data_IF_417389197783
#
_entry.id   IF_417389197783
#
_cell.length_a   1.000
_cell.length_b   1.000
_cell.length_c   1.000
_cell.angle_alpha   90.00
_cell.angle_beta   90.00
_cell.angle_gamma   90.00
#
_symmetry.space_group_name_H-M   'P 1'
#
loop_
_entity.id
_entity.type
_entity.pdbx_description
1 polymer ?
#
# COMPACT_ATOMS: atom_id res chain seq x y z
N UNK A 1 -24.21 -0.35 -7.75
CA UNK A 1 -23.56 0.55 -7.42
C UNK A 1 -22.27 0.76 -5.90
N UNK A 2 -23.38 0.85 -5.11
CA UNK A 2 -22.27 0.79 -3.32
C UNK A 2 -21.27 -0.49 -3.68
N UNK A 3 -21.33 -1.57 -4.06
CA UNK A 3 -20.08 -2.61 -4.47
C UNK A 3 -18.78 -2.39 -4.88
N UNK A 4 -19.11 -1.57 -6.24
CA UNK A 4 -18.10 -1.45 -6.91
C UNK A 4 -17.68 0.27 -6.63
N UNK A 5 -18.23 0.86 -6.03
CA UNK A 5 -17.33 2.05 -5.12
C UNK A 5 -16.92 1.59 -4.18
N UNK A 6 -16.96 0.49 -3.20
CA UNK A 6 -16.71 0.15 -2.47
C UNK A 6 -14.90 -0.60 -2.77
N UNK A 7 -15.19 -1.15 -3.94
CA UNK A 7 -13.78 -1.73 -5.00
C UNK A 7 -12.87 -0.60 -5.41
N UNK A 8 -13.34 0.07 -5.88
CA UNK A 8 -12.77 1.82 -5.90
C UNK A 8 -11.83 2.01 -4.90
N UNK A 9 -12.55 2.56 -3.65
CA UNK A 9 -11.62 3.00 -1.98
C UNK A 9 -11.22 2.13 -2.15
N UNK A 10 -11.17 1.15 -2.07
CA UNK A 10 -10.25 -0.24 -1.22
C UNK A 10 -8.73 0.14 -2.67
N UNK A 11 -8.84 -0.11 -3.36
CA UNK A 11 -7.84 0.31 -4.18
C UNK A 11 -7.21 1.29 -4.50
N UNK A 12 -8.07 2.15 -3.70
CA UNK A 12 -7.17 3.97 -3.67
C UNK A 12 -6.65 3.67 -2.26
N UNK A 13 -7.36 3.47 -1.47
CA UNK A 13 -6.47 3.27 0.11
C UNK A 13 -5.33 2.65 0.12
N UNK A 14 -5.11 1.00 -0.55
CA UNK A 14 -4.05 0.18 -0.64
C UNK A 14 -2.82 0.53 -1.57
N UNK A 15 -3.61 2.20 -2.94
CA UNK A 15 -2.13 2.31 -3.06
C UNK A 15 -1.75 3.62 -2.72
N UNK A 16 -2.88 4.23 -1.99
CA UNK A 16 -2.01 5.42 -0.96
C UNK A 16 -1.21 4.62 0.10
N UNK A 17 -1.94 3.96 0.73
CA UNK A 17 -0.76 3.45 1.99
C UNK A 17 0.48 2.69 1.25
N UNK A 18 0.70 1.85 0.26
CA UNK A 18 1.82 1.60 -0.34
C UNK A 18 2.90 2.55 -0.91
N UNK A 19 2.47 3.59 -1.24
CA UNK A 19 3.01 4.65 -1.57
C UNK A 19 3.84 5.41 -0.48
N UNK A 20 2.93 5.32 0.77
CA UNK A 20 3.26 6.11 2.15
C UNK A 20 4.37 4.86 2.62
N UNK A 21 4.53 3.92 2.84
CA UNK A 21 5.21 2.89 3.18
C UNK A 21 6.31 2.50 2.55
N UNK A 22 6.14 2.74 0.78
CA UNK A 22 7.33 2.68 0.47
C UNK A 22 8.48 4.25 0.47
N UNK A 23 7.42 4.83 0.53
CA UNK A 23 8.38 6.21 0.81
C UNK A 23 9.12 6.22 2.34
N UNK A 24 8.43 5.79 3.38
CA UNK A 24 9.07 5.30 4.54
C UNK A 24 10.46 4.55 4.25
N UNK A 25 10.26 3.55 3.52
CA UNK A 25 11.62 2.52 3.24
C UNK A 25 12.89 3.10 2.60
N UNK A 26 12.22 3.72 1.27
CA UNK A 26 13.24 4.70 0.73
C UNK A 26 14.02 5.55 1.76
N UNK A 27 13.20 6.54 2.38
CA UNK A 27 13.98 7.47 3.41
C UNK A 27 14.52 6.95 4.54
N UNK A 28 14.17 5.74 4.98
CA UNK A 28 15.14 4.70 6.12
C UNK A 28 16.03 4.12 5.59
N UNK A 29 16.47 3.80 3.96
CA UNK A 29 17.51 2.64 3.38
C UNK A 29 17.14 1.77 3.41
N UNK A 30 16.17 1.69 3.49
CA UNK A 30 15.39 -0.30 3.36
C UNK A 30 16.03 -0.77 2.31
N UNK A 31 15.56 -0.25 1.20
CA UNK A 31 16.12 -0.46 0.11
C UNK A 31 17.35 -0.76 -0.18
N UNK A 32 17.99 -1.74 -0.92
CA UNK A 32 19.28 -2.06 -1.67
C UNK A 32 19.76 -0.40 -2.51
N UNK A 33 18.92 0.15 -2.73
CA UNK A 33 19.04 1.07 -3.32
C UNK A 33 17.71 2.34 -3.97
N UNK A 34 17.81 3.46 -4.02
CA UNK A 34 16.68 4.85 -4.07
C UNK A 34 16.24 4.73 -5.48
N UNK A 35 16.47 3.69 -6.65
CA UNK A 35 16.43 3.84 -7.82
C UNK A 35 15.22 2.85 -8.26
N UNK A 36 15.52 1.81 -6.83
CA UNK A 36 14.20 0.40 -7.01
C UNK A 36 12.79 0.82 -7.45
N UNK A 37 12.68 0.14 -8.45
CA UNK A 37 10.98 0.46 -9.12
C UNK A 37 10.81 2.16 -10.07
N UNK A 38 12.04 3.05 -9.97
CA UNK A 38 12.27 3.88 -10.96
C UNK A 38 13.23 3.85 -12.01
N UNK A 39 14.32 2.36 -11.80
CA UNK A 39 15.16 1.94 -13.56
C UNK A 39 14.51 0.79 -13.64
N UNK A 40 14.36 -0.02 -14.86
CA UNK A 40 13.85 -0.73 -15.08
C UNK A 40 14.71 -1.82 -15.25
N UNK A 41 16.30 -1.62 -15.44
CA UNK A 41 17.74 -2.13 -15.66
C UNK A 41 18.24 -2.56 -14.43
N UNK A 42 17.59 -1.61 -12.87
CA UNK A 42 17.97 -2.04 -11.76
C UNK A 42 16.69 -3.57 -11.12
N UNK A 43 17.31 -4.81 -10.62
CA UNK A 43 16.96 -6.08 -10.42
C UNK A 43 16.59 -5.69 -8.77
N UNK A 44 15.73 -5.85 -8.35
CA UNK A 44 15.53 -6.37 -6.80
C UNK A 44 16.49 -7.12 -6.25
N UNK A 45 17.25 -6.90 -4.94
CA UNK A 45 17.61 -7.73 -4.32
C UNK A 45 16.77 -8.80 -3.44
N UNK A 46 17.36 -10.09 -3.25
CA UNK A 46 16.20 -10.64 -2.28
C UNK A 46 15.53 -10.32 -1.10
N UNK A 47 16.31 -8.89 -0.48
CA UNK A 47 16.17 -7.98 1.07
C UNK A 47 14.69 -7.36 0.24
N UNK A 48 14.91 -6.60 -0.65
CA UNK A 48 14.35 -5.64 -1.50
C UNK A 48 12.49 -6.68 -1.59
N UNK A 49 12.81 -7.59 -2.58
CA UNK A 49 11.59 -8.51 -2.53
C UNK A 49 10.72 -8.91 -1.28
N UNK A 50 11.43 -9.21 -0.09
CA UNK A 50 11.00 -9.41 1.19
C UNK A 50 10.03 -7.93 1.68
N UNK A 51 10.79 -6.91 1.62
CA UNK A 51 10.21 -5.61 2.22
C UNK A 51 9.10 -4.94 1.10
N UNK A 52 9.04 -5.04 -0.42
CA UNK A 52 8.30 -5.20 -1.25
C UNK A 52 6.92 -5.88 -0.63
N UNK A 53 7.45 -7.47 -0.67
CA UNK A 53 6.17 -8.43 0.00
C UNK A 53 5.47 -7.39 1.54
N UNK A 54 6.08 -7.34 2.07
CA UNK A 54 5.58 -6.71 3.31
C UNK A 54 4.71 -5.51 3.40
N UNK A 55 5.47 -4.67 2.18
CA UNK A 55 4.62 -3.46 2.29
C UNK A 55 3.22 -3.79 1.35
N UNK A 56 3.17 -4.75 0.35
CA UNK A 56 1.87 -5.24 -0.27
C UNK A 56 1.32 -5.84 0.89
N UNK A 57 1.68 -6.53 1.60
CA UNK A 57 0.24 -7.08 2.90
C UNK A 57 -0.02 -6.28 3.89
N UNK A 58 0.87 -5.62 3.90
CA UNK A 58 0.54 -4.17 4.99
C UNK A 58 -0.86 -3.28 4.35
N UNK A 59 -0.33 -2.81 3.19
CA UNK A 59 -0.97 -2.41 2.58
C UNK A 59 -2.74 -2.95 2.01
N UNK A 60 -2.74 -4.25 2.22
CA UNK A 60 -3.72 -4.72 1.77
C UNK A 60 -4.61 -4.59 2.67
N UNK A 61 -4.56 -5.26 4.16
CA UNK A 61 -4.46 -5.05 5.52
C UNK A 61 -5.13 -3.79 5.97
N UNK A 62 -4.19 -2.69 5.99
CA UNK A 62 -4.45 -1.78 6.10
C UNK A 62 -5.98 -0.54 5.40
N UNK A 63 -5.96 -1.41 4.22
CA UNK A 63 -6.76 -0.62 2.77
C UNK A 63 -8.32 -1.44 3.37
N UNK A 64 -8.27 -2.83 3.83
CA UNK A 64 -9.59 -2.67 4.25
C UNK A 64 -10.11 -2.49 5.21
N UNK A 65 -8.93 -2.35 6.65
CA UNK A 65 -9.46 -1.47 7.81
C UNK A 65 -9.89 -0.42 7.43
N UNK A 66 -9.37 0.89 6.36
CA UNK A 66 -9.68 1.80 6.12
C UNK A 66 -10.75 2.03 5.45
N UNK A 67 -11.27 0.88 4.64
CA UNK A 67 -12.63 0.57 4.17
C UNK A 67 -13.89 0.58 5.11
N UNK A 68 -13.51 -0.67 5.93
CA UNK A 68 -14.31 -0.79 7.00
C UNK A 68 -15.28 0.45 7.99
N UNK A 69 -13.73 1.46 8.20
CA UNK A 69 -14.25 2.50 8.98
C UNK A 69 -14.97 3.77 8.18
N UNK A 70 -14.79 3.57 7.10
CA UNK A 70 -15.55 4.74 5.59
C UNK A 70 -16.67 4.23 6.06
N UNK A 71 -16.55 2.63 5.80
CA UNK A 71 -18.30 2.21 6.00
C UNK A 71 -19.04 2.39 7.16
N UNK A 72 -18.58 2.30 8.42
CA UNK A 72 -19.24 2.82 9.62
C UNK A 72 -19.34 4.24 9.83
N UNK A 73 -18.89 5.04 9.40
CA UNK A 73 -19.17 6.44 9.01
C UNK A 73 -19.99 6.53 7.87
N UNK A 74 -20.18 6.19 6.86
CA UNK A 74 -21.44 6.33 6.28
C UNK A 74 -22.17 5.92 6.86
N UNK A 75 -22.09 4.76 7.55
CA UNK A 75 -23.52 4.35 7.64
C UNK A 75 -24.28 4.45 9.19
N UNK A 76 -23.40 5.82 10.16
CA UNK A 76 -23.47 6.21 11.15
C UNK A 76 -23.42 5.43 12.52
N UNK A 77 -22.87 4.52 11.92
CA UNK A 77 -22.26 3.70 13.28
C UNK A 77 -21.45 3.99 14.23
N UNK A 78 -20.09 4.88 13.94
CA UNK A 78 -19.18 5.36 14.80
C UNK A 78 -19.58 6.53 15.11
#
# INVERSE_FOLDING_TARGET
MRRLMDFIYYNIFVYVIYMVIDFVFDFLNFYSSHKLGKDIMLMPTSSDMVFIGINVVASLVLGLIALNKLKALREGTL
#
